data_IF_833109612515
#
_entry.id   IF_833109612515
#
_cell.length_a   1.000
_cell.length_b   1.000
_cell.length_c   1.000
_cell.angle_alpha   90.00
_cell.angle_beta   90.00
_cell.angle_gamma   90.00
#
_symmetry.space_group_name_H-M   'P 1'
#
loop_
_entity.id
_entity.type
_entity.pdbx_description
1 polymer ?
#
# COMPACT_ATOMS: atom_id res chain seq x y z
N UNK A 1 -5.50 1.31 11.10
CA UNK A 1 -4.77 1.82 9.56
C UNK A 1 -4.44 3.49 9.74
N UNK A 2 -3.34 3.85 10.83
CA UNK A 2 -3.19 5.04 11.22
C UNK A 2 -1.74 5.47 10.30
N UNK A 3 -1.38 4.98 9.13
CA UNK A 3 -0.42 5.24 8.72
C UNK A 3 -0.40 6.16 7.94
N UNK A 4 -1.34 7.08 7.30
CA UNK A 4 -1.46 8.74 7.14
C UNK A 4 -1.61 9.78 8.16
N UNK A 5 -1.67 9.27 9.28
CA UNK A 5 -1.35 10.02 10.74
C UNK A 5 0.04 10.51 10.53
N UNK A 6 1.05 9.54 10.19
CA UNK A 6 2.25 9.96 10.12
C UNK A 6 2.97 10.17 8.95
N UNK A 7 2.18 10.66 7.85
CA UNK A 7 2.57 11.22 6.71
C UNK A 7 2.17 12.74 6.52
N UNK A 8 3.35 13.37 5.74
CA UNK A 8 2.92 14.32 4.92
C UNK A 8 1.67 14.65 4.19
N UNK A 9 1.61 15.70 3.71
CA UNK A 9 0.09 15.72 2.84
C UNK A 9 0.60 15.13 1.48
N UNK A 10 2.12 15.26 0.99
CA UNK A 10 2.36 15.17 0.06
C UNK A 10 3.54 13.78 0.27
N UNK A 11 3.19 13.16 1.00
CA UNK A 11 3.77 11.86 1.80
C UNK A 11 3.68 10.70 0.92
N UNK A 12 4.22 9.69 0.85
CA UNK A 12 4.66 8.33 0.39
C UNK A 12 4.64 7.37 1.53
N UNK A 13 3.90 6.51 1.34
CA UNK A 13 4.00 4.73 2.19
C UNK A 13 5.08 3.97 1.09
N UNK A 14 6.51 3.22 1.62
CA UNK A 14 6.59 2.57 0.68
C UNK A 14 6.52 0.99 1.92
N UNK A 15 5.77 -0.03 1.08
CA UNK A 15 5.76 -1.26 2.10
C UNK A 15 6.32 -2.77 1.23
N UNK A 16 7.01 -3.43 1.62
CA UNK A 16 7.28 -4.74 1.54
C UNK A 16 6.55 -5.90 2.06
N UNK A 17 6.03 -6.44 1.30
CA UNK A 17 4.62 -7.39 1.34
C UNK A 17 5.29 -9.13 0.61
N UNK A 18 6.58 -8.89 -0.31
CA UNK A 18 6.97 -10.13 -0.82
C UNK A 18 5.92 -11.29 -1.57
N UNK A 19 5.94 -12.27 -0.96
CA UNK A 19 5.04 -13.15 -1.87
C UNK A 19 3.74 -13.07 -1.63
N UNK A 20 3.15 -11.92 -1.06
CA UNK A 20 1.89 -11.41 -0.45
C UNK A 20 1.27 -10.17 -1.81
N UNK A 21 2.33 -10.24 -2.30
CA UNK A 21 1.81 -9.30 -3.75
C UNK A 21 0.56 -10.04 -4.46
N UNK A 22 0.63 -11.42 -4.50
CA UNK A 22 -0.59 -11.71 -5.79
C UNK A 22 -1.67 -11.76 -4.50
N UNK A 23 -1.54 -12.23 -3.60
CA UNK A 23 -2.94 -11.88 -2.78
C UNK A 23 -3.35 -10.66 -2.13
N UNK A 24 -2.42 -9.79 -2.20
CA UNK A 24 -2.73 -8.50 -1.99
C UNK A 24 -3.37 -7.87 -3.37
N UNK A 25 -3.18 -8.33 -4.43
CA UNK A 25 -3.59 -7.98 -5.86
C UNK A 25 -5.01 -8.43 -6.08
N UNK A 26 -5.35 -10.03 -5.10
CA UNK A 26 -6.60 -10.63 -5.58
C UNK A 26 -7.39 -10.11 -4.33
N UNK A 27 -7.01 -9.55 -2.92
CA UNK A 27 -8.34 -9.29 -2.47
C UNK A 27 -8.59 -7.61 -2.31
N UNK A 28 -7.71 -7.04 -3.14
CA UNK A 28 -7.75 -5.81 -2.78
C UNK A 28 -7.54 -4.67 -4.00
N UNK A 29 -8.38 -5.37 -5.19
CA UNK A 29 -8.09 -5.21 -6.87
C UNK A 29 -8.43 -3.29 -6.97
N UNK A 30 -8.96 -2.98 -6.02
CA UNK A 30 -9.17 -1.19 -6.05
C UNK A 30 -8.44 -0.65 -5.25
N UNK A 31 -7.70 -0.87 -4.68
CA UNK A 31 -6.59 -0.07 -4.16
C UNK A 31 -5.04 0.06 -4.79
N UNK A 32 -5.54 1.46 -4.61
CA UNK A 32 -3.96 1.68 -6.24
C UNK A 32 -2.55 1.72 -6.24
N UNK A 33 -2.48 0.39 -5.92
CA UNK A 33 -1.11 0.27 -5.42
C UNK A 33 0.02 0.00 -6.69
N UNK A 34 0.66 1.18 -6.24
CA UNK A 34 2.06 1.29 -7.73
C UNK A 34 3.01 0.19 -7.09
N UNK A 35 2.96 -0.95 -7.55
CA UNK A 35 4.39 -1.85 -7.67
C UNK A 35 5.80 -1.70 -7.67
N UNK A 36 6.70 -1.67 -7.23
CA UNK A 36 7.92 -0.88 -7.35
C UNK A 36 8.05 -2.11 -8.02
N UNK A 37 9.39 -1.92 -9.56
CA UNK A 37 10.27 -3.13 -10.32
C UNK A 37 11.52 -2.97 -10.18
N UNK A 38 12.14 -3.25 -10.21
CA UNK A 38 13.83 -3.82 -9.70
C UNK A 38 14.61 -4.27 -10.64
N UNK A 39 15.98 -3.43 -11.03
CA UNK A 39 16.83 -4.37 -12.06
C UNK A 39 17.48 -5.36 -11.53
N UNK A 40 17.89 -5.93 -10.53
CA UNK A 40 18.34 -6.65 -10.30
C UNK A 40 17.34 -7.79 -9.83
N UNK A 41 16.03 -7.91 -9.99
CA UNK A 41 15.32 -8.89 -9.19
C UNK A 41 14.60 -8.36 -7.88
N UNK A 42 13.09 -9.45 -7.87
CA UNK A 42 12.77 -8.90 -6.53
C UNK A 42 11.31 -8.45 -6.60
N UNK A 43 10.46 -8.59 -5.99
CA UNK A 43 9.01 -8.09 -6.20
C UNK A 43 8.13 -8.13 -4.82
N UNK A 44 6.94 -7.50 -5.04
CA UNK A 44 6.34 -7.21 -3.72
C UNK A 44 6.45 -6.08 -2.56
N UNK A 45 6.93 -4.93 -3.55
CA UNK A 45 7.54 -3.74 -2.54
C UNK A 45 6.19 -2.96 -3.45
N UNK A 46 5.20 -2.07 -2.91
CA UNK A 46 4.46 -1.03 -3.48
C UNK A 46 5.07 0.36 -2.90
N UNK A 47 4.42 1.10 -3.50
CA UNK A 47 3.90 2.68 -3.13
C UNK A 47 2.41 3.14 -3.19
N UNK A 48 2.30 3.62 -2.43
CA UNK A 48 1.25 4.34 -2.49
C UNK A 48 0.95 6.03 -1.40
N UNK A 49 0.62 6.53 -1.86
CA UNK A 49 0.26 8.01 -1.37
C UNK A 49 -0.38 7.92 0.08
N UNK A 50 0.15 8.63 0.29
CA UNK A 50 -1.33 9.47 1.75
C UNK A 50 -2.33 9.78 1.36
N UNK A 51 -2.78 10.66 0.31
CA UNK A 51 -4.05 11.02 -0.09
C UNK A 51 -4.64 9.61 -1.09
N UNK A 52 -3.95 8.85 -1.13
CA UNK A 52 -4.76 7.31 -1.58
C UNK A 52 -4.93 6.21 -0.37
N UNK A 53 -3.86 6.73 0.86
CA UNK A 53 -4.26 5.66 2.06
C UNK A 53 -5.67 6.28 2.43
N UNK A 54 -5.68 7.26 2.53
CA UNK A 54 -6.98 8.71 3.15
C UNK A 54 -8.10 7.85 2.49
N UNK A 55 -8.02 7.78 1.28
CA UNK A 55 -9.01 7.39 0.15
C UNK A 55 -10.00 5.54 0.27
N UNK A 56 -8.90 5.23 0.46
CA UNK A 56 -9.20 3.66 0.44
C UNK A 56 -9.10 3.26 2.33
N UNK A 57 -9.76 4.16 3.39
CA UNK A 57 -9.27 4.39 4.81
C UNK A 57 -9.96 3.09 5.23
N UNK A 58 -11.55 2.86 4.61
CA UNK A 58 -12.31 1.93 4.84
C UNK A 58 -12.14 0.46 4.18
N UNK A 59 -11.72 -0.03 3.58
CA UNK A 59 -10.76 -1.11 2.85
C UNK A 59 -9.85 -1.51 3.91
N UNK A 60 -9.11 -0.56 4.48
CA UNK A 60 -7.98 -0.97 6.10
C UNK A 60 -8.97 -1.11 7.03
N UNK A 61 -9.89 -0.71 7.42
CA UNK A 61 -10.45 -0.44 8.85
C UNK A 61 -10.63 -1.57 9.65
N UNK A 62 -10.79 -2.94 8.72
CA UNK A 62 -10.36 -4.33 9.56
C UNK A 62 -9.39 -4.15 10.69
N UNK A 63 -8.26 -3.53 9.98
CA UNK A 63 -6.75 -3.36 11.31
C UNK A 63 -6.69 -2.04 11.94
N UNK A 64 -7.95 -1.24 12.80
CA UNK A 64 -7.64 -0.28 13.52
C UNK A 64 -8.30 -0.67 14.23
N UNK A 65 -7.17 -1.58 15.33
CA UNK A 65 -7.72 -1.29 16.68
C UNK A 65 -7.65 -0.01 17.45
#
# INVERSE_FOLDING_TARGET
SNAPDYLTDDGILICEVGNSMVHMMDQYPEIPFTWIEFSNGGHGVFMITREQLVACADEFSIYKD
#
